data_IF_170124118083
#
_entry.id   IF_170124118083
#
_cell.length_a   1.000
_cell.length_b   1.000
_cell.length_c   1.000
_cell.angle_alpha   90.00
_cell.angle_beta   90.00
_cell.angle_gamma   90.00
#
_symmetry.space_group_name_H-M   'P 1'
#
loop_
_entity.id
_entity.type
_entity.pdbx_description
1 polymer ?
#
# COMPACT_ATOMS: atom_id res chain seq x y z
N UNK A 1 -70.23 5.26 -21.73
CA UNK A 1 -68.81 5.52 -21.95
C UNK A 1 -67.70 5.27 -20.75
N UNK A 2 -67.50 4.13 -20.97
CA UNK A 2 -65.90 3.89 -19.96
C UNK A 2 -64.81 4.56 -20.11
N UNK A 3 -64.29 5.54 -19.30
CA UNK A 3 -63.09 6.18 -19.32
C UNK A 3 -62.26 4.95 -18.94
N UNK A 4 -60.97 4.45 -19.55
CA UNK A 4 -59.72 3.66 -19.23
C UNK A 4 -58.67 4.51 -18.99
N UNK A 5 -58.37 4.64 -17.31
CA UNK A 5 -57.45 5.16 -16.47
C UNK A 5 -56.59 3.61 -17.17
N UNK A 6 -55.17 4.56 -17.95
CA UNK A 6 -54.07 3.61 -17.92
C UNK A 6 -52.94 3.82 -16.63
N UNK A 7 -53.01 3.23 -16.07
CA UNK A 7 -52.08 3.49 -14.76
C UNK A 7 -50.60 3.05 -15.60
N UNK A 8 -49.65 4.05 -15.83
CA UNK A 8 -48.06 3.90 -16.44
C UNK A 8 -47.37 3.64 -15.38
N UNK A 9 -46.91 2.38 -15.15
CA UNK A 9 -45.75 2.02 -14.03
C UNK A 9 -44.57 2.60 -14.43
N UNK A 10 -43.70 3.50 -14.16
CA UNK A 10 -42.60 3.65 -14.15
C UNK A 10 -41.95 2.54 -13.43
N UNK A 11 -41.17 1.72 -13.89
CA UNK A 11 -40.84 0.54 -13.16
C UNK A 11 -38.96 1.21 -13.31
N UNK A 12 -38.81 1.98 -12.02
CA UNK A 12 -37.27 2.65 -12.09
C UNK A 12 -36.43 1.50 -11.44
N UNK A 13 -35.68 0.87 -12.78
CA UNK A 13 -34.38 -0.43 -12.16
C UNK A 13 -33.03 0.54 -11.85
N UNK A 14 -32.97 0.15 -10.46
CA UNK A 14 -32.29 0.68 -9.70
C UNK A 14 -30.74 -0.38 -9.87
N UNK A 15 -30.13 0.14 -11.13
CA UNK A 15 -28.81 -0.74 -11.38
C UNK A 15 -28.10 -0.53 -10.05
N UNK A 16 -27.87 -1.74 -9.36
CA UNK A 16 -26.47 -1.68 -8.66
C UNK A 16 -25.54 -2.36 -8.95
N UNK A 17 -25.10 -1.30 -9.74
CA UNK A 17 -23.45 -1.33 -10.15
C UNK A 17 -22.54 -1.88 -8.74
N UNK A 18 -21.76 -2.86 -8.62
CA UNK A 18 -20.92 -3.42 -7.95
C UNK A 18 -19.55 -2.40 -8.09
N UNK A 19 -19.28 -1.51 -6.84
CA UNK A 19 -18.32 -0.84 -6.85
C UNK A 19 -16.85 -1.61 -7.54
N UNK A 20 -16.13 -0.42 -9.19
CA UNK A 20 -15.41 -1.26 -9.54
C UNK A 20 -14.25 -1.62 -8.51
N UNK A 21 -13.60 -2.52 -8.49
CA UNK A 21 -12.39 -2.95 -7.69
C UNK A 21 -11.24 -2.10 -8.35
N UNK A 22 -10.26 -1.57 -7.51
CA UNK A 22 -9.30 -0.72 -7.78
C UNK A 22 -8.07 -1.78 -8.45
N UNK A 23 -7.39 -1.44 -9.70
CA UNK A 23 -5.97 -1.73 -9.67
C UNK A 23 -5.00 -0.75 -10.65
N UNK A 24 -3.70 -0.93 -11.09
CA UNK A 24 -2.71 -0.15 -11.63
C UNK A 24 -3.00 0.06 -12.97
N UNK A 25 -3.87 -0.67 -13.95
CA UNK A 25 -4.21 -0.73 -15.18
C UNK A 25 -5.76 -0.34 -15.53
N UNK A 26 -5.13 0.58 -16.45
CA UNK A 26 -6.68 1.27 -17.37
C UNK A 26 -7.82 2.02 -16.78
N UNK A 27 -9.14 1.93 -17.08
CA UNK A 27 -10.15 3.00 -16.13
C UNK A 27 -10.50 2.55 -14.84
N UNK A 28 -9.25 1.12 -14.32
CA UNK A 28 -9.08 1.53 -12.45
C UNK A 28 -7.99 1.53 -12.01
N UNK A 29 -6.83 2.07 -12.75
CA UNK A 29 -5.68 2.56 -12.50
C UNK A 29 -5.89 3.97 -11.54
N UNK A 30 -4.83 4.52 -10.71
CA UNK A 30 -4.73 5.30 -10.04
C UNK A 30 -5.25 6.63 -10.21
N UNK A 31 -5.18 7.35 -11.68
CA UNK A 31 -6.27 8.33 -11.82
C UNK A 31 -7.59 8.29 -12.28
N UNK A 32 -7.96 7.00 -11.88
CA UNK A 32 -9.50 6.95 -11.77
C UNK A 32 -10.07 6.39 -10.20
N UNK A 33 -9.04 6.34 -9.18
CA UNK A 33 -9.36 5.79 -8.06
C UNK A 33 -10.38 6.18 -7.22
N UNK A 34 -10.46 7.95 -7.41
CA UNK A 34 -11.65 9.17 -6.77
C UNK A 34 -12.82 8.77 -7.38
N UNK A 35 -12.88 8.06 -8.35
CA UNK A 35 -13.94 8.07 -9.01
C UNK A 35 -14.67 6.75 -9.17
N UNK A 36 -13.99 5.72 -8.69
CA UNK A 36 -14.15 4.34 -8.49
C UNK A 36 -15.73 4.15 -7.72
N UNK A 37 -15.47 4.61 -6.22
CA UNK A 37 -16.54 4.81 -5.74
C UNK A 37 -16.78 6.54 -4.95
N UNK A 38 -17.79 6.24 -4.39
CA UNK A 38 -17.79 7.46 -3.16
C UNK A 38 -16.79 8.14 -2.19
N UNK A 39 -16.89 6.38 -1.37
CA UNK A 39 -15.71 5.74 -0.77
C UNK A 39 -14.01 6.85 -0.82
N UNK A 40 -14.12 6.76 -1.95
CA UNK A 40 -12.57 7.00 -2.62
C UNK A 40 -12.43 8.28 -2.83
N UNK A 41 -13.08 8.91 -2.72
CA UNK A 41 -13.11 11.00 -4.04
C UNK A 41 -12.13 11.63 -3.18
N UNK A 42 -11.83 11.20 -1.48
CA UNK A 42 -10.22 11.92 -1.05
C UNK A 42 -9.00 11.18 -2.05
N UNK A 43 -9.08 10.05 -2.46
CA UNK A 43 -8.10 10.19 -3.22
C UNK A 43 -7.52 11.28 -4.95
N UNK A 44 -8.70 12.09 -4.93
CA UNK A 44 -8.87 12.88 -6.04
C UNK A 44 -9.35 14.51 -5.68
N UNK A 45 -9.00 14.47 -4.24
CA UNK A 45 -9.69 15.65 -3.76
C UNK A 45 -9.10 16.24 -2.29
N UNK A 46 -8.64 15.28 -1.94
CA UNK A 46 -7.64 15.30 -0.38
C UNK A 46 -6.32 16.14 -0.96
N UNK A 47 -6.11 16.66 0.34
CA UNK A 47 -4.97 17.97 0.12
C UNK A 47 -3.41 17.58 0.54
N UNK A 48 -3.12 16.04 0.93
CA UNK A 48 -2.60 15.24 1.49
C UNK A 48 -2.68 14.22 1.47
N UNK A 49 -1.84 14.03 0.13
CA UNK A 49 -1.64 13.22 -1.52
C UNK A 49 -0.32 12.24 -1.26
N UNK A 50 -0.28 11.21 -1.17
CA UNK A 50 0.84 9.33 -0.79
C UNK A 50 0.21 8.65 -2.13
N UNK A 51 1.05 8.42 -2.59
CA UNK A 51 2.33 8.44 -3.07
C UNK A 51 2.61 10.30 -4.39
N UNK A 52 3.83 10.30 -4.43
CA UNK A 52 4.49 12.12 -5.00
C UNK A 52 5.27 11.69 -5.63
N UNK A 53 5.63 12.60 -6.70
CA UNK A 53 6.46 12.73 -7.33
C UNK A 53 7.86 13.89 -6.53
N UNK A 54 8.84 13.43 -6.09
CA UNK A 54 9.20 13.96 -4.99
C UNK A 54 10.67 15.00 -6.38
N UNK A 55 10.33 16.25 -6.12
CA UNK A 55 11.60 17.11 -6.93
C UNK A 55 12.56 17.74 -6.18
N UNK A 56 13.96 17.12 -6.52
CA UNK A 56 14.87 17.65 -5.93
C UNK A 56 15.28 19.07 -5.87
N UNK A 57 15.14 20.24 -6.55
CA UNK A 57 15.22 21.36 -6.97
C UNK A 57 14.27 21.90 -5.79
N UNK A 58 13.45 20.95 -5.37
CA UNK A 58 12.07 21.99 -4.41
C UNK A 58 12.10 21.26 -3.01
N UNK A 59 13.01 20.20 -2.33
CA UNK A 59 13.15 19.91 -1.27
C UNK A 59 13.86 21.05 -0.39
N UNK A 60 13.38 21.10 0.59
CA UNK A 60 14.08 22.15 1.73
C UNK A 60 14.89 21.06 2.50
N UNK A 61 16.21 21.49 2.73
CA UNK A 61 17.24 21.05 3.66
C UNK A 61 16.81 21.11 5.36
N UNK A 62 16.13 20.26 6.08
CA UNK A 62 15.78 20.46 7.14
C UNK A 62 16.82 20.15 7.89
N UNK A 63 17.37 20.37 9.01
CA UNK A 63 18.39 19.84 10.35
C UNK A 63 17.87 18.79 10.84
N UNK A 64 18.31 17.79 10.92
CA UNK A 64 18.37 16.37 11.18
C UNK A 64 17.04 16.73 12.39
N UNK A 65 15.52 16.22 12.28
CA UNK A 65 14.68 15.99 13.36
C UNK A 65 15.81 14.94 14.18
N UNK A 66 15.92 15.12 15.17
CA UNK A 66 16.31 14.43 16.23
C UNK A 66 15.40 13.38 16.67
N UNK A 67 13.91 13.47 16.16
CA UNK A 67 12.33 12.86 16.58
C UNK A 67 12.44 11.26 15.71
N UNK A 68 13.48 11.22 14.68
CA UNK A 68 12.93 9.72 13.63
C UNK A 68 13.97 8.50 14.81
N UNK A 69 13.63 7.73 14.71
CA UNK A 69 14.55 6.24 15.21
C UNK A 69 13.91 5.13 14.72
N UNK A 70 14.27 4.23 14.15
CA UNK A 70 13.75 2.67 13.64
C UNK A 70 14.71 1.75 14.36
N UNK A 71 13.75 0.70 14.97
CA UNK A 71 14.11 -0.12 15.54
C UNK A 71 13.98 -1.48 15.18
N UNK A 72 14.57 -2.46 14.30
CA UNK A 72 14.39 -3.49 13.54
C UNK A 72 15.12 -4.58 13.53
N UNK A 73 14.45 -5.60 14.48
CA UNK A 73 15.33 -7.09 14.43
C UNK A 73 14.80 -8.22 14.12
N UNK A 74 15.70 -8.87 13.45
CA UNK A 74 14.98 -10.21 12.83
C UNK A 74 13.52 -10.62 13.46
N UNK A 75 12.71 -10.89 12.49
CA UNK A 75 11.08 -11.29 13.04
C UNK A 75 10.55 -12.11 11.74
N UNK A 76 9.41 -12.62 12.31
CA UNK A 76 8.63 -13.79 11.60
C UNK A 76 7.98 -13.24 11.09
N UNK A 77 7.84 -13.41 9.96
CA UNK A 77 6.43 -13.13 8.89
C UNK A 77 5.60 -13.80 8.33
N UNK A 78 4.52 -13.92 8.39
CA UNK A 78 3.79 -14.61 7.00
C UNK A 78 3.47 -14.19 5.81
N UNK A 79 3.86 -14.60 4.49
CA UNK A 79 2.99 -14.32 3.02
C UNK A 79 2.18 -14.00 2.73
N UNK A 80 1.54 -13.33 2.55
CA UNK A 80 0.10 -13.30 1.72
C UNK A 80 0.09 -12.58 0.07
N UNK A 81 -0.25 -13.15 -0.63
CA UNK A 81 -0.45 -12.98 -1.84
C UNK A 81 -2.14 -12.59 -2.35
N UNK A 82 -2.50 -11.06 -1.53
CA UNK A 82 -3.51 -10.65 -1.65
C UNK A 82 -4.13 -10.35 -3.30
N UNK A 83 -4.03 -10.45 -4.28
CA UNK A 83 -3.80 -10.50 -5.55
C UNK A 83 -3.41 -8.82 -6.21
N UNK A 84 -3.25 -7.90 -5.66
CA UNK A 84 -2.52 -6.88 -5.96
C UNK A 84 -0.73 -6.48 -5.67
N UNK A 85 -0.50 -6.82 -4.27
CA UNK A 85 0.75 -7.18 -4.05
C UNK A 85 0.86 -8.58 -3.07
N UNK A 86 2.37 -8.99 -3.19
CA UNK A 86 2.46 -9.92 -1.97
C UNK A 86 3.05 -9.57 -0.53
N UNK A 87 2.13 -9.68 0.34
CA UNK A 87 2.57 -8.69 1.80
C UNK A 87 3.20 -9.53 2.93
N UNK A 88 3.95 -9.62 3.45
CA UNK A 88 4.59 -9.86 4.71
C UNK A 88 3.84 -9.67 5.36
N UNK A 89 3.35 -9.82 6.60
CA UNK A 89 2.39 -9.66 7.75
C UNK A 89 3.64 -9.78 8.91
N UNK A 90 4.07 -9.35 9.76
CA UNK A 90 4.74 -9.48 10.66
C UNK A 90 4.05 -10.30 12.09
N UNK A 91 4.30 -11.23 12.96
CA UNK A 91 3.87 -12.05 13.61
C UNK A 91 4.50 -11.33 15.18
N UNK A 92 5.10 -10.40 15.33
CA UNK A 92 6.15 -9.56 16.76
C UNK A 92 5.84 -8.32 16.33
N UNK A 93 5.49 -7.66 17.55
CA UNK A 93 5.95 -6.65 17.95
C UNK A 93 6.55 -5.83 18.38
N UNK A 94 8.19 -6.29 17.80
CA UNK A 94 9.34 -6.10 18.13
C UNK A 94 9.85 -5.35 17.53
N UNK A 95 9.52 -4.69 16.42
CA UNK A 95 9.91 -3.47 14.71
C UNK A 95 8.75 -1.95 15.31
N UNK A 96 9.68 -1.10 14.95
CA UNK A 96 9.31 0.32 15.64
C UNK A 96 9.77 0.85 15.09
N UNK A 97 9.31 2.08 14.20
CA UNK A 97 9.46 3.59 13.74
C UNK A 97 9.02 4.30 15.19
N UNK A 98 9.60 5.42 15.22
CA UNK A 98 9.65 6.29 16.12
C UNK A 98 9.60 7.83 15.09
N UNK A 99 8.35 8.66 15.01
CA UNK A 99 8.31 9.94 14.16
C UNK A 99 7.80 10.98 15.22
N UNK A 100 8.25 11.32 15.38
CA UNK A 100 8.57 12.84 16.68
C UNK A 100 7.66 12.47 17.81
N UNK A 101 8.34 11.30 18.54
CA UNK A 101 8.44 10.76 19.96
C UNK A 101 7.03 10.07 19.31
N UNK A 102 6.43 9.99 18.64
CA UNK A 102 5.14 9.11 18.68
C UNK A 102 5.92 7.50 17.85
N UNK A 103 5.37 6.27 18.74
CA UNK A 103 5.71 5.09 18.32
C UNK A 103 4.98 4.60 17.83
N UNK A 104 5.35 4.02 16.08
CA UNK A 104 4.51 3.36 15.59
C UNK A 104 5.64 1.28 15.25
N UNK A 105 4.92 0.43 15.47
CA UNK A 105 5.02 -1.21 15.94
C UNK A 105 4.68 -1.32 14.05
N UNK A 106 5.61 -2.40 13.79
CA UNK A 106 5.82 -2.48 12.15
C UNK A 106 4.23 -3.55 12.37
N UNK A 107 3.27 -3.42 10.98
CA UNK A 107 2.48 -4.26 11.11
C UNK A 107 2.83 -5.15 9.92
N UNK A 108 3.29 -4.88 8.97
CA UNK A 108 3.58 -5.40 7.34
C UNK A 108 4.69 -5.16 6.68
N UNK A 109 5.05 -5.52 5.53
CA UNK A 109 5.89 -4.60 4.48
C UNK A 109 5.54 -5.43 3.12
N UNK A 110 5.50 -4.75 1.89
CA UNK A 110 4.51 -5.09 0.82
C UNK A 110 5.86 -4.11 -0.45
N UNK A 111 5.43 -4.83 -1.61
CA UNK A 111 6.18 -4.44 -2.55
C UNK A 111 5.39 -3.78 -3.58
N UNK A 112 5.69 -3.09 -4.43
CA UNK A 112 5.47 -2.26 -6.36
C UNK A 112 6.30 -1.94 -6.88
N UNK A 113 5.57 -2.50 -8.38
CA UNK A 113 6.25 -2.28 -9.22
C UNK A 113 6.03 -1.91 -10.36
N UNK A 114 6.43 -0.94 -11.30
CA UNK A 114 7.25 0.00 -10.58
C UNK A 114 7.08 0.79 -9.43
N UNK A 115 7.96 1.82 -8.76
CA UNK A 115 7.91 2.53 -7.67
C UNK A 115 7.00 3.23 -7.67
N UNK A 116 5.70 3.78 -6.86
CA UNK A 116 4.87 4.56 -6.61
C UNK A 116 5.01 5.79 -6.39
N UNK A 117 6.26 6.22 -5.64
CA UNK A 117 6.58 7.37 -5.78
C UNK A 117 7.60 7.70 -7.11
N UNK A 118 7.58 8.76 -7.34
CA UNK A 118 8.93 9.20 -8.30
C UNK A 118 10.39 10.07 -7.76
N UNK A 119 11.22 10.01 -8.18
CA UNK A 119 11.92 11.04 -8.27
C UNK A 119 12.39 12.17 -9.25
N UNK A 120 12.25 13.68 -9.38
CA UNK A 120 12.28 14.26 -10.61
C UNK A 120 11.48 13.61 -11.83
N UNK A 121 10.32 13.11 -11.60
CA UNK A 121 9.72 12.71 -13.16
C UNK A 121 10.21 10.86 -13.19
N UNK A 122 10.78 10.27 -12.24
CA UNK A 122 11.47 9.06 -12.74
C UNK A 122 10.91 8.15 -11.52
N UNK A 123 10.44 7.07 -12.18
CA UNK A 123 10.41 5.78 -11.15
C UNK A 123 11.25 4.48 -11.14
N UNK A 124 11.38 4.35 -9.75
CA UNK A 124 12.61 2.98 -9.68
C UNK A 124 11.84 1.90 -9.97
N UNK A 125 12.69 0.43 -10.08
CA UNK A 125 12.15 -0.62 -10.55
C UNK A 125 11.36 -1.48 -9.61
N UNK A 126 11.34 -1.58 -8.24
CA UNK A 126 10.59 -1.51 -7.04
C UNK A 126 10.92 -0.69 -5.90
N UNK A 127 9.40 -0.49 -5.01
CA UNK A 127 9.56 -0.04 -4.04
C UNK A 127 8.84 -0.49 -2.87
N UNK A 128 9.60 -1.18 -1.77
CA UNK A 128 9.94 -1.50 -0.68
C UNK A 128 8.47 -0.30 0.63
N UNK A 129 7.24 -1.02 1.00
CA UNK A 129 6.83 -0.19 1.89
C UNK A 129 6.70 -1.06 2.43
N UNK A 130 7.37 -0.52 4.46
CA UNK A 130 7.16 -1.03 5.77
C UNK A 130 6.05 -0.16 6.60
N UNK A 131 4.76 -0.86 6.52
CA UNK A 131 3.49 -0.42 6.79
C UNK A 131 3.52 -0.49 8.46
N UNK A 132 3.69 0.93 9.45
CA UNK A 132 3.76 0.77 10.96
C UNK A 132 2.15 1.33 11.38
N UNK A 133 1.93 0.91 12.73
CA UNK A 133 0.74 1.09 13.27
C UNK A 133 0.54 1.56 13.91
N UNK A 134 0.06 2.90 14.93
CA UNK A 134 0.17 3.61 16.36
C UNK A 134 -1.13 2.45 16.88
N UNK A 135 -1.24 2.29 18.48
CA UNK A 135 -2.64 1.83 19.19
C UNK A 135 -3.36 2.44 18.69
N UNK A 136 -3.65 4.14 18.42
CA UNK A 136 -5.14 4.46 17.46
C UNK A 136 -4.94 4.05 16.40
N UNK A 137 -4.48 3.18 15.69
CA UNK A 137 -4.88 2.53 14.33
C UNK A 137 -4.55 3.85 13.41
N UNK A 138 -3.24 4.60 13.64
CA UNK A 138 -2.75 5.73 12.46
C UNK A 138 -1.69 4.86 11.77
N UNK A 139 -1.48 5.33 10.88
CA UNK A 139 -0.31 4.55 9.80
C UNK A 139 1.14 5.20 9.98
N UNK A 140 2.18 5.27 10.09
CA UNK A 140 3.12 5.64 9.54
C UNK A 140 4.06 4.74 8.01
N UNK A 141 4.32 4.92 7.39
CA UNK A 141 5.12 4.01 5.96
C UNK A 141 6.42 4.29 5.87
N UNK A 142 7.71 3.89 5.75
CA UNK A 142 8.51 4.01 5.52
C UNK A 142 8.72 3.57 4.14
N UNK A 143 9.16 4.12 3.05
CA UNK A 143 9.37 3.34 1.60
C UNK A 143 10.89 3.45 1.45
N UNK A 144 11.02 2.32 0.57
CA UNK A 144 12.69 1.99 0.18
C UNK A 144 12.87 2.03 -1.37
N UNK A 145 13.17 2.60 -1.91
CA UNK A 145 13.41 2.62 -3.58
C UNK A 145 14.74 1.56 -3.42
N UNK A 146 14.74 0.66 -5.11
CA UNK A 146 15.09 -0.56 -4.92
C UNK A 146 15.48 -0.42 -6.47
N UNK A 147 16.75 -0.21 -6.89
CA UNK A 147 17.01 -0.78 -8.10
C UNK A 147 17.73 -1.79 -8.88
N UNK A 148 17.37 -2.32 -9.97
CA UNK A 148 18.51 -3.23 -10.50
C UNK A 148 19.62 -3.85 -10.07
N UNK A 149 20.16 -4.76 -9.75
CA UNK A 149 21.87 -4.46 -9.27
C UNK A 149 22.33 -5.89 -8.60
N UNK A 150 23.34 -6.14 -8.15
CA UNK A 150 23.29 -6.76 -7.30
C UNK A 150 22.50 -8.22 -6.00
N UNK A 151 22.67 -9.31 -6.32
CA UNK A 151 21.52 -10.13 -5.67
C UNK A 151 21.65 -9.46 -4.14
N UNK A 152 20.58 -9.11 -3.63
CA UNK A 152 20.01 -8.98 -2.06
C UNK A 152 19.99 -10.16 -1.62
N UNK A 153 21.18 -10.70 -0.82
CA UNK A 153 20.84 -12.50 0.05
C UNK A 153 19.31 -12.26 1.37
N UNK A 154 19.08 -11.09 1.69
CA UNK A 154 17.82 -10.79 2.54
C UNK A 154 16.40 -11.01 1.67
N UNK A 155 16.71 -10.53 0.93
CA UNK A 155 15.35 -10.34 -0.29
C UNK A 155 14.99 -11.45 -0.90
N UNK A 156 16.70 -12.27 -1.51
CA UNK A 156 16.67 -13.75 -1.99
C UNK A 156 15.81 -14.63 -1.27
N UNK A 157 15.64 -14.72 0.03
CA UNK A 157 14.39 -15.64 1.06
C UNK A 157 12.99 -15.24 0.81
N UNK A 158 12.71 -13.76 0.91
CA UNK A 158 11.56 -13.40 0.03
C UNK A 158 10.88 -13.61 -1.14
N UNK A 159 11.99 -13.73 -2.36
CA UNK A 159 11.43 -14.15 -3.55
C UNK A 159 11.14 -15.47 -3.87
N UNK A 160 12.11 -16.35 -3.07
CA UNK A 160 11.99 -17.94 -3.35
C UNK A 160 10.68 -18.17 -2.92
N UNK A 161 10.26 -17.56 -1.82
CA UNK A 161 9.14 -18.22 -0.79
C UNK A 161 7.82 -17.71 -1.37
N UNK A 162 7.90 -16.53 -2.60
CA UNK A 162 6.45 -16.19 -2.73
C UNK A 162 5.47 -16.67 -3.19
N UNK A 163 3.81 -16.42 -2.67
CA UNK A 163 3.09 -17.00 -3.15
C UNK A 163 2.89 -16.89 -4.76
N UNK A 164 2.87 -17.71 -5.53
CA UNK A 164 2.17 -17.77 -6.54
C UNK A 164 1.08 -17.44 -7.37
N UNK A 165 -0.29 -17.88 -6.39
CA UNK A 165 -1.26 -17.21 -6.57
C UNK A 165 -1.89 -16.94 -5.55
N UNK A 166 -2.77 -15.93 -5.83
CA UNK A 166 -4.02 -14.88 -4.46
C UNK A 166 -4.53 -15.87 -3.99
N UNK A 167 -4.70 -15.73 -2.92
CA UNK A 167 -5.49 -16.34 -2.12
C UNK A 167 -6.16 -15.59 -0.75
N UNK A 168 -7.43 -15.85 -0.39
CA UNK A 168 -8.02 -15.27 0.43
C UNK A 168 -7.69 -15.63 1.97
N UNK A 169 -6.90 -16.75 2.02
CA UNK A 169 -5.94 -17.16 3.36
C UNK A 169 -4.22 -17.02 3.14
N UNK A 170 -4.18 -16.36 4.06
CA UNK A 170 -2.75 -16.70 4.75
C UNK A 170 -1.66 -17.40 4.56
N UNK A 171 -0.45 -17.72 4.08
CA UNK A 171 0.39 -19.05 3.88
C UNK A 171 1.00 -19.17 5.59
N UNK A 172 0.20 -20.24 5.98
CA UNK A 172 0.53 -20.78 7.40
C UNK A 172 2.43 -20.61 7.42
N UNK A 173 3.32 -20.77 6.34
CA UNK A 173 4.88 -21.05 6.53
C UNK A 173 5.03 -19.56 7.31
N UNK A 174 6.07 -19.62 7.71
CA UNK A 174 6.64 -18.96 8.72
C UNK A 174 7.88 -18.13 7.97
N UNK A 175 8.63 -16.97 7.56
CA UNK A 175 9.55 -17.04 7.23
C UNK A 175 10.41 -16.02 8.09
N UNK A 176 11.80 -15.99 8.49
CA UNK A 176 12.64 -15.46 9.73
C UNK A 176 13.12 -14.35 8.51
N UNK A 177 13.32 -13.50 9.01
CA UNK A 177 13.60 -11.87 8.00
C UNK A 177 14.52 -11.04 8.76
N UNK A 178 15.70 -10.65 7.95
CA UNK A 178 16.80 -9.70 8.87
C UNK A 178 16.37 -8.46 8.14
N UNK A 179 15.61 -7.40 9.04
CA UNK A 179 15.34 -6.67 8.33
C UNK A 179 16.37 -5.29 8.44
N UNK A 180 16.96 -5.28 9.18
CA UNK A 180 18.14 -4.49 9.51
C UNK A 180 19.39 -4.38 8.45
N UNK A 181 19.12 -5.34 8.10
CA UNK A 181 19.77 -5.89 6.45
C UNK A 181 18.93 -5.43 5.17
N UNK A 182 18.48 -4.98 5.08
CA UNK A 182 18.25 -4.11 3.96
C UNK A 182 18.21 -2.82 3.95
#
# INVERSE_FOLDING_TARGET
MFQLSVLLLLLVLVVYTKPRAWSYEERTGPEYWGKLAASNAVCAQGYEQSPINIVSSQVKEEKRSSGKQITYMPTTFTLHNNGHTIQANAITEKNRLVVEGKQYKLAQFHFHTPSEHQFNGQYYDIELHFVHKDESGNLAVLGVMIEEGRKNEVLATVWESLPKKASKKEVSEKYFIHLHEL
#
